data_IF_670039522173
#
_entry.id   IF_670039522173
#
_cell.length_a   1.000
_cell.length_b   1.000
_cell.length_c   1.000
_cell.angle_alpha   90.00
_cell.angle_beta   90.00
_cell.angle_gamma   90.00
#
_symmetry.space_group_name_H-M   'P 1'
#
loop_
_entity.id
_entity.type
_entity.pdbx_description
1 polymer ?
#
# COMPACT_ATOMS: atom_id res chain seq x y z
N UNK A 1 -0.44 -34.63 9.97
CA UNK A 1 -2.12 -34.47 10.17
C UNK A 1 -2.34 -32.64 10.73
N UNK A 2 -1.70 -32.04 11.46
CA UNK A 2 -1.98 -30.51 11.76
C UNK A 2 -1.79 -29.55 10.33
N UNK A 3 -1.01 -29.61 9.81
CA UNK A 3 -0.93 -28.71 8.07
C UNK A 3 -1.96 -29.15 7.20
N UNK A 4 -1.79 -30.78 6.99
CA UNK A 4 -3.24 -31.16 6.24
C UNK A 4 -4.74 -30.43 6.48
N UNK A 5 -5.33 -30.36 7.61
CA UNK A 5 -6.37 -30.30 8.65
C UNK A 5 -6.59 -28.55 7.72
N UNK A 6 -5.44 -28.03 8.35
CA UNK A 6 -5.46 -26.62 7.68
C UNK A 6 -5.74 -26.36 6.31
N UNK A 7 -5.52 -26.66 5.71
CA UNK A 7 -5.11 -27.03 4.13
C UNK A 7 -6.60 -27.19 3.19
N UNK A 8 -7.61 -28.40 4.31
CA UNK A 8 -8.63 -29.04 3.51
C UNK A 8 -9.92 -27.66 4.18
N UNK A 9 -9.95 -27.31 5.61
CA UNK A 9 -10.90 -26.73 5.84
C UNK A 9 -10.34 -25.06 5.98
N UNK A 10 -11.18 -24.70 5.18
CA UNK A 10 -11.02 -23.14 4.36
C UNK A 10 -10.55 -21.71 6.27
N UNK A 11 -9.74 -20.80 5.74
CA UNK A 11 -8.96 -20.31 7.08
C UNK A 11 -8.46 -19.17 6.24
N UNK A 12 -8.87 -17.96 7.52
CA UNK A 12 -7.58 -16.81 7.19
C UNK A 12 -5.93 -17.14 6.57
N UNK A 13 -5.39 -18.43 7.31
CA UNK A 13 -4.12 -18.36 7.06
C UNK A 13 -3.60 -19.56 5.87
N UNK A 14 -4.90 -20.04 4.85
CA UNK A 14 -4.48 -21.37 4.21
C UNK A 14 -3.94 -21.42 3.35
N UNK A 15 -3.73 -19.90 2.82
CA UNK A 15 -2.49 -19.63 1.80
C UNK A 15 -1.09 -20.48 2.20
N UNK A 16 -0.61 -19.72 3.19
CA UNK A 16 0.42 -19.81 4.27
C UNK A 16 0.63 -20.86 4.19
N UNK A 17 -0.26 -21.80 4.79
CA UNK A 17 -0.45 -23.86 4.67
C UNK A 17 0.23 -24.31 3.64
N UNK A 18 -0.87 -24.06 2.57
CA UNK A 18 -0.26 -24.20 0.90
C UNK A 18 0.91 -24.06 0.78
N UNK A 19 1.57 -22.65 0.84
CA UNK A 19 3.52 -22.59 0.69
C UNK A 19 3.99 -23.26 1.18
N UNK A 20 3.75 -23.70 3.22
CA UNK A 20 4.42 -24.77 3.48
C UNK A 20 4.26 -26.36 3.14
N UNK A 21 3.66 -26.34 2.89
CA UNK A 21 3.23 -27.98 1.86
C UNK A 21 3.78 -27.82 0.88
N UNK A 22 3.72 -26.94 -0.36
CA UNK A 22 5.11 -26.84 -0.88
C UNK A 22 6.27 -26.93 -0.81
N UNK A 23 6.85 -25.67 -0.03
CA UNK A 23 8.24 -26.16 0.61
C UNK A 23 8.36 -27.61 1.15
N UNK A 24 7.29 -28.45 1.86
CA UNK A 24 7.47 -29.85 2.40
C UNK A 24 7.27 -30.78 0.91
N UNK A 25 7.75 -30.15 -0.16
CA UNK A 25 7.48 -31.25 -1.61
C UNK A 25 6.34 -31.44 -1.67
N UNK A 26 4.95 -31.39 -1.16
CA UNK A 26 3.67 -31.73 -1.80
C UNK A 26 3.69 -31.57 -3.34
N UNK A 27 3.34 -32.26 -4.08
CA UNK A 27 2.93 -32.60 -5.66
C UNK A 27 1.65 -31.32 -5.57
N UNK A 28 1.62 -30.93 -6.48
CA UNK A 28 0.49 -29.50 -6.91
C UNK A 28 -0.77 -30.85 -7.15
N UNK A 29 -1.19 -32.27 -7.32
CA UNK A 29 -2.18 -32.68 -7.03
C UNK A 29 -2.20 -33.12 -6.07
N UNK A 30 -1.87 -34.00 -4.72
CA UNK A 30 -1.80 -33.64 -3.20
C UNK A 30 -2.13 -32.24 -3.04
N UNK A 31 -1.83 -30.85 -3.53
CA UNK A 31 -2.55 -30.11 -2.83
C UNK A 31 -3.94 -29.38 -2.77
N UNK A 32 -4.07 -29.94 -4.58
CA UNK A 32 -4.98 -29.85 -4.88
C UNK A 32 -6.17 -30.84 -4.83
N UNK A 33 -5.97 -31.98 -4.16
CA UNK A 33 -6.78 -32.91 -3.64
C UNK A 33 -7.36 -32.16 -2.08
N UNK A 34 -6.55 -32.01 -1.37
CA UNK A 34 -6.56 -31.51 0.18
C UNK A 34 -7.58 -29.75 -0.45
N UNK A 35 -7.50 -28.99 -1.11
CA UNK A 35 -7.77 -27.61 -0.94
C UNK A 35 -8.82 -27.32 -2.56
N UNK A 36 -9.13 -28.35 -3.41
CA UNK A 36 -9.54 -27.91 -4.38
C UNK A 36 -9.35 -26.49 -5.40
N UNK A 37 -8.19 -26.21 -4.49
CA UNK A 37 -7.84 -25.02 -5.59
C UNK A 37 -7.10 -25.50 -6.77
N UNK A 38 -7.61 -24.62 -8.30
CA UNK A 38 -7.05 -25.27 -9.49
C UNK A 38 -6.04 -25.38 -9.78
N UNK A 39 -5.18 -26.48 -10.19
CA UNK A 39 -3.75 -26.79 -10.23
C UNK A 39 -3.21 -25.66 -11.06
N UNK A 40 -3.73 -24.70 -11.81
CA UNK A 40 -3.66 -23.72 -12.92
C UNK A 40 -2.94 -22.60 -11.62
N UNK A 41 -3.58 -22.14 -10.19
CA UNK A 41 -3.09 -21.50 -9.29
C UNK A 41 -1.89 -22.05 -9.14
N UNK A 42 -2.45 -23.25 -8.13
CA UNK A 42 -1.03 -24.20 -7.55
C UNK A 42 0.10 -24.19 -8.16
N UNK A 43 -0.08 -24.04 -9.39
CA UNK A 43 1.60 -24.64 -10.54
C UNK A 43 2.38 -22.37 -9.77
N UNK A 44 1.71 -21.46 -10.00
CA UNK A 44 2.14 -20.11 -9.84
C UNK A 44 2.54 -19.67 -8.35
N UNK A 45 1.52 -20.76 -7.51
CA UNK A 45 2.68 -20.42 -6.08
C UNK A 45 3.29 -21.31 -5.44
N UNK A 46 3.48 -22.84 -6.46
CA UNK A 46 4.98 -23.74 -6.85
C UNK A 46 5.69 -22.86 -7.18
N UNK A 47 5.88 -22.41 -8.07
CA UNK A 47 6.75 -21.49 -8.95
C UNK A 47 7.48 -20.43 -7.87
N UNK A 48 7.04 -19.55 -7.27
CA UNK A 48 7.14 -18.28 -6.41
C UNK A 48 7.75 -19.46 -4.96
N UNK A 49 7.44 -20.23 -4.90
CA UNK A 49 8.64 -21.25 -3.80
C UNK A 49 9.65 -21.15 -4.75
N UNK A 50 9.77 -22.12 -5.32
CA UNK A 50 11.23 -22.59 -6.25
C UNK A 50 11.86 -21.39 -6.91
N UNK A 51 11.36 -20.03 -7.22
CA UNK A 51 12.26 -19.15 -6.97
C UNK A 51 12.63 -18.52 -5.79
N UNK A 52 11.71 -18.63 -4.41
CA UNK A 52 12.68 -18.39 -3.17
C UNK A 52 13.75 -19.17 -2.80
N UNK A 53 14.16 -20.31 -3.30
CA UNK A 53 15.02 -21.30 -3.53
C UNK A 53 16.19 -20.90 -4.05
N UNK A 54 16.18 -19.61 -4.81
CA UNK A 54 17.31 -19.36 -5.90
C UNK A 54 17.30 -18.28 -5.48
N UNK A 55 16.62 -17.49 -4.46
CA UNK A 55 16.66 -16.11 -4.30
C UNK A 55 18.23 -15.21 -3.38
N UNK A 56 19.11 -15.98 -3.48
CA UNK A 56 20.43 -15.64 -2.82
C UNK A 56 21.21 -15.25 -3.51
N UNK A 57 21.30 -14.69 -5.04
CA UNK A 57 22.04 -13.84 -5.63
C UNK A 57 21.75 -12.45 -6.58
N UNK A 58 20.46 -12.04 -6.39
CA UNK A 58 20.70 -10.91 -6.90
C UNK A 58 20.73 -9.57 -6.38
N UNK A 59 21.63 -8.88 -7.32
CA UNK A 59 21.27 -7.26 -6.28
C UNK A 59 20.28 -6.98 -7.56
N UNK A 60 19.51 -5.90 -6.69
CA UNK A 60 18.29 -5.89 -7.41
C UNK A 60 18.22 -4.17 -7.54
N UNK A 61 18.10 -4.01 -8.85
CA UNK A 61 18.07 -2.44 -9.84
C UNK A 61 16.46 -2.62 -10.07
N UNK A 62 15.83 -3.28 -9.13
CA UNK A 62 14.73 -3.02 -8.99
C UNK A 62 14.14 -1.55 -9.67
N UNK A 63 13.51 -1.71 -10.66
CA UNK A 63 12.72 -0.57 -11.27
C UNK A 63 11.40 -0.59 -11.68
N UNK A 64 10.30 0.21 -11.17
CA UNK A 64 8.65 0.07 -11.50
C UNK A 64 8.15 1.13 -12.36
N UNK A 65 7.53 0.15 -13.40
CA UNK A 65 7.41 1.29 -14.18
C UNK A 65 5.25 1.46 -13.95
N UNK A 66 4.80 2.43 -14.60
CA UNK A 66 3.49 2.83 -14.22
C UNK A 66 2.71 2.54 -15.53
N UNK A 67 1.63 1.44 -15.37
CA UNK A 67 0.28 1.45 -16.71
C UNK A 67 -0.48 1.95 -16.04
N UNK A 68 -1.69 2.51 -17.34
CA UNK A 68 -2.85 2.79 -16.81
C UNK A 68 -3.47 1.30 -17.45
N UNK A 69 -4.83 1.76 -16.42
CA UNK A 69 -6.42 0.97 -16.68
C UNK A 69 -7.26 1.84 -17.74
N UNK A 70 -7.22 1.01 -19.04
CA UNK A 70 -7.94 1.87 -20.07
C UNK A 70 -9.17 0.89 -20.52
N UNK A 71 -9.37 0.01 -19.86
CA UNK A 71 -10.66 -1.06 -19.87
C UNK A 71 -10.53 -1.69 -21.84
N UNK A 72 -9.56 -1.20 -22.37
CA UNK A 72 -9.74 -1.76 -23.58
C UNK A 72 -8.23 -2.38 -24.27
N UNK A 73 -7.36 -2.22 -23.33
CA UNK A 73 -6.70 -3.70 -23.52
C UNK A 73 -4.99 -2.17 -24.37
N UNK A 74 -5.58 -0.89 -24.34
CA UNK A 74 -4.47 0.07 -25.08
C UNK A 74 -5.04 -0.20 -26.24
N UNK A 75 -6.28 -0.46 -27.24
CA UNK A 75 -7.16 -0.14 -28.10
C UNK A 75 -7.20 1.57 -28.25
N UNK A 76 -7.82 1.73 -27.27
CA UNK A 76 -7.92 3.19 -27.63
C UNK A 76 -7.10 4.26 -26.51
N UNK A 77 -7.56 5.45 -26.41
CA UNK A 77 -6.48 6.48 -26.38
C UNK A 77 -7.22 6.94 -24.22
N UNK A 78 -6.51 6.08 -23.72
CA UNK A 78 -7.33 6.38 -22.37
C UNK A 78 -6.68 7.73 -21.56
N UNK A 79 -7.86 8.81 -21.18
CA UNK A 79 -8.00 10.14 -20.88
C UNK A 79 -7.55 10.20 -19.10
N UNK A 80 -8.59 9.12 -18.49
CA UNK A 80 -8.12 8.99 -17.42
C UNK A 80 -6.59 8.73 -16.40
N UNK A 81 -6.04 9.03 -15.44
CA UNK A 81 -5.11 8.47 -15.18
C UNK A 81 -5.28 7.73 -13.89
N UNK A 82 -5.98 6.36 -14.46
CA UNK A 82 -5.76 5.44 -13.27
C UNK A 82 -4.95 4.43 -13.52
N UNK A 83 -3.97 4.07 -12.28
CA UNK A 83 -2.77 3.59 -12.87
C UNK A 83 -2.26 2.45 -11.72
N UNK A 84 -1.60 1.71 -12.42
CA UNK A 84 -1.11 0.76 -11.26
C UNK A 84 0.13 0.37 -11.70
N UNK A 85 1.41 -0.05 -10.31
CA UNK A 85 2.66 -0.27 -10.48
C UNK A 85 3.04 -1.73 -11.08
N UNK A 86 4.11 -1.87 -12.32
CA UNK A 86 4.84 -3.18 -12.46
C UNK A 86 6.04 -3.10 -12.54
N UNK A 87 6.91 -4.22 -12.24
CA UNK A 87 7.85 -4.33 -12.13
C UNK A 87 8.71 -5.22 -13.12
N UNK A 88 10.07 -3.96 -14.13
CA UNK A 88 10.44 -3.99 -15.10
C UNK A 88 10.91 -3.16 -15.38
N UNK A 89 11.46 -3.29 -16.99
CA UNK A 89 11.81 -1.72 -17.40
C UNK A 89 10.72 -1.71 -18.61
N UNK A 90 9.45 -1.59 -18.21
CA UNK A 90 8.29 -0.81 -19.27
C UNK A 90 8.60 0.33 -19.62
N UNK A 91 7.84 0.89 -20.43
CA UNK A 91 7.60 2.57 -20.78
C UNK A 91 6.55 3.03 -19.58
N UNK A 92 6.71 3.76 -19.18
CA UNK A 92 5.96 4.80 -18.10
C UNK A 92 4.80 5.34 -19.22
N UNK A 93 3.39 4.82 -18.77
CA UNK A 93 2.27 5.99 -19.04
C UNK A 93 1.52 6.71 -18.14
N UNK A 94 2.60 7.43 -17.11
CA UNK A 94 2.44 8.92 -16.29
C UNK A 94 1.96 10.09 -17.18
N UNK A 95 0.96 10.35 -16.58
CA UNK A 95 0.43 11.68 -17.42
C UNK A 95 1.50 12.92 -16.45
N UNK A 96 2.43 13.14 -16.93
CA UNK A 96 2.90 14.35 -16.54
C UNK A 96 2.17 15.99 -16.70
N UNK A 97 2.11 16.66 -15.17
CA UNK A 97 1.57 17.85 -15.52
C UNK A 97 2.65 18.89 -14.77
N UNK A 98 2.57 20.21 -15.43
CA UNK A 98 2.59 21.27 -14.75
C UNK A 98 3.09 21.92 -13.37
N UNK A 99 1.55 21.54 -12.77
CA UNK A 99 0.92 21.32 -11.47
C UNK A 99 2.01 21.06 -10.47
N UNK A 100 1.84 22.13 -9.36
CA UNK A 100 2.12 21.39 -8.49
C UNK A 100 1.53 20.29 -7.60
N UNK A 101 2.07 18.68 -7.42
CA UNK A 101 1.55 17.49 -7.19
C UNK A 101 1.41 17.26 -5.21
N UNK A 102 0.36 16.89 -4.72
CA UNK A 102 0.32 16.49 -3.73
C UNK A 102 -0.21 14.41 -3.24
N UNK A 103 1.01 14.48 -2.66
CA UNK A 103 0.46 12.97 -2.82
C UNK A 103 -0.31 12.94 -1.21
N UNK A 104 -1.37 11.66 -1.90
CA UNK A 104 -2.34 11.10 -0.21
C UNK A 104 -2.03 10.09 -0.31
N UNK A 105 -1.65 8.82 0.86
CA UNK A 105 -1.49 8.05 1.05
C UNK A 105 -3.02 7.97 1.80
N UNK A 106 -3.30 6.98 0.58
CA UNK A 106 -4.83 5.94 1.94
C UNK A 106 -4.98 5.34 2.91
N UNK A 107 -5.71 4.51 3.30
CA UNK A 107 -5.73 3.75 4.51
C UNK A 107 -5.65 2.30 4.19
N UNK A 108 -5.88 1.69 2.80
CA UNK A 108 -5.67 0.38 2.81
C UNK A 108 -6.77 -0.06 2.82
N UNK A 109 -6.83 -1.34 3.04
CA UNK A 109 -7.94 -2.65 3.19
C UNK A 109 -8.49 -2.39 4.89
N UNK A 110 -9.95 -1.83 4.95
CA UNK A 110 -10.45 -1.97 6.09
C UNK A 110 -10.57 -2.59 7.49
N UNK A 111 -10.62 -2.45 8.39
CA UNK A 111 -10.12 -3.09 9.42
C UNK A 111 -11.14 -2.42 11.09
N UNK A 112 -11.11 -3.33 11.83
CA UNK A 112 -11.75 -2.70 13.33
C UNK A 112 -10.45 -1.84 13.71
N UNK A 113 -11.39 -0.63 13.83
CA UNK A 113 -10.71 0.58 14.26
C UNK A 113 -10.04 1.16 13.16
N UNK A 114 -10.05 0.50 11.70
CA UNK A 114 -10.00 1.73 11.14
C UNK A 114 -10.99 1.40 9.95
N UNK A 115 -11.58 2.45 9.43
CA UNK A 115 -12.85 1.70 8.51
C UNK A 115 -12.80 3.16 7.16
N UNK A 116 -14.28 3.46 7.18
CA UNK A 116 -14.74 4.77 5.92
C UNK A 116 -14.67 5.82 6.24
N UNK A 117 -14.12 6.17 7.72
CA UNK A 117 -14.02 7.29 8.02
C UNK A 117 -12.32 8.24 7.36
N UNK A 118 -11.18 7.24 7.14
CA UNK A 118 -10.05 7.34 6.70
C UNK A 118 -10.15 7.67 5.11
N UNK A 119 -11.37 6.84 4.32
CA UNK A 119 -11.68 7.25 3.00
C UNK A 119 -11.80 8.69 3.21
N UNK A 120 -13.16 9.07 3.72
CA UNK A 120 -13.69 10.03 3.70
C UNK A 120 -12.36 11.06 4.08
N UNK A 121 -11.50 11.25 4.69
CA UNK A 121 -10.77 12.22 4.88
C UNK A 121 -9.68 12.42 3.62
N UNK A 122 -9.37 11.44 3.16
CA UNK A 122 -8.68 10.97 1.75
C UNK A 122 -9.33 11.94 0.98
N UNK A 123 -10.50 11.65 0.32
CA UNK A 123 -11.19 12.01 -0.46
C UNK A 123 -12.08 13.63 -0.26
N UNK A 124 -11.93 13.86 0.62
CA UNK A 124 -12.32 15.39 0.97
C UNK A 124 -10.87 16.23 0.73
N UNK A 125 -9.66 15.54 1.34
CA UNK A 125 -8.57 16.44 1.37
C UNK A 125 -8.26 16.28 -0.59
N UNK A 126 -8.31 15.35 -1.03
CA UNK A 126 -8.13 15.06 -2.48
C UNK A 126 -9.26 16.54 -3.59
N UNK A 127 -10.18 16.17 -2.86
CA UNK A 127 -11.38 17.93 -3.68
C UNK A 127 -10.92 18.96 -3.50
N UNK A 128 -10.13 18.89 -2.20
CA UNK A 128 -10.11 20.47 -1.84
C UNK A 128 -8.45 20.92 -2.44
N UNK A 129 -7.91 19.73 -2.46
CA UNK A 129 -6.56 19.83 -3.16
C UNK A 129 -6.68 20.42 -4.85
N UNK A 130 -7.37 19.86 -4.98
CA UNK A 130 -8.23 20.05 -6.43
C UNK A 130 -8.68 21.85 -6.80
N UNK A 131 -9.79 22.06 -5.65
CA UNK A 131 -10.15 23.36 -5.50
C UNK A 131 -9.36 24.44 -5.72
N UNK A 132 -7.83 24.33 -5.18
CA UNK A 132 -7.07 25.16 -5.03
C UNK A 132 -5.84 25.01 -6.83
N UNK A 133 -6.24 24.74 -7.34
CA UNK A 133 -5.26 24.09 -8.56
C UNK A 133 -4.11 23.26 -8.07
N UNK A 134 -4.41 22.53 -7.43
CA UNK A 134 -2.70 22.06 -7.24
C UNK A 134 -3.63 20.25 -7.68
N UNK A 135 -2.76 19.37 -8.05
CA UNK A 135 -2.45 17.65 -9.02
C UNK A 135 -2.49 16.93 -7.11
N UNK A 136 -3.80 16.38 -6.92
CA UNK A 136 -3.95 15.36 -6.15
C UNK A 136 -3.37 14.27 -6.70
N UNK A 137 -2.74 13.15 -6.11
CA UNK A 137 -2.18 11.76 -6.35
C UNK A 137 -2.61 11.14 -5.09
N UNK A 138 -3.62 10.00 -5.25
CA UNK A 138 -3.82 9.33 -4.09
C UNK A 138 -3.13 7.53 -4.21
N UNK A 139 -2.42 7.45 -3.53
CA UNK A 139 -2.47 5.76 -3.14
C UNK A 139 -3.10 5.09 -2.20
N UNK A 140 -3.54 4.35 -3.18
CA UNK A 140 -4.15 3.40 -2.24
C UNK A 140 -4.56 1.75 -3.12
N UNK A 141 -5.16 0.84 -2.30
CA UNK A 141 -5.44 -0.55 -2.86
C UNK A 141 -6.69 -0.94 -2.00
N UNK A 142 -7.69 -0.25 -1.36
CA UNK A 142 -9.11 -0.66 -1.30
C UNK A 142 -9.75 -0.63 -2.56
N UNK A 143 -10.67 -1.75 -3.18
CA UNK A 143 -11.59 -1.56 -3.94
C UNK A 143 -12.74 -1.13 -3.67
N UNK A 144 -13.15 -1.13 -2.07
CA UNK A 144 -14.60 -0.62 -1.51
C UNK A 144 -14.48 1.01 -1.27
N UNK A 145 -13.33 1.82 -1.83
CA UNK A 145 -13.45 2.97 -1.26
C UNK A 145 -14.15 4.12 -2.36
N UNK A 146 -14.20 5.31 -1.81
CA UNK A 146 -14.44 6.39 -2.72
C UNK A 146 -13.19 6.66 -3.40
N UNK A 147 -12.06 6.81 -2.57
CA UNK A 147 -10.72 7.31 -2.76
C UNK A 147 -9.64 6.65 -3.99
N UNK A 148 -10.53 5.53 -3.97
CA UNK A 148 -10.20 4.51 -5.90
C UNK A 148 -11.21 5.00 -6.68
N UNK A 149 -12.28 5.91 -6.83
CA UNK A 149 -12.35 6.05 -7.88
C UNK A 149 -11.80 7.29 -9.02
N UNK A 150 -11.31 6.96 -9.85
CA UNK A 150 -10.55 7.43 -10.86
C UNK A 150 -10.57 8.53 -10.62
N UNK A 151 -12.03 9.73 -11.17
CA UNK A 151 -12.32 11.12 -10.94
C UNK A 151 -12.10 11.99 -9.48
N UNK A 152 -11.92 11.14 -8.36
CA UNK A 152 -11.61 11.64 -7.08
C UNK A 152 -10.13 12.50 -6.69
N UNK A 153 -9.25 12.10 -7.37
CA UNK A 153 -7.88 13.07 -7.78
C UNK A 153 -7.50 13.34 -9.17
N UNK A 154 -6.22 13.66 -9.34
CA UNK A 154 -5.75 14.16 -10.67
C UNK A 154 -4.99 12.79 -11.19
N UNK A 155 -5.01 12.16 -10.08
CA UNK A 155 -4.09 11.21 -10.73
C UNK A 155 -4.63 9.85 -9.60
N UNK A 156 -5.19 8.45 -9.98
CA UNK A 156 -5.15 7.53 -8.79
C UNK A 156 -3.81 6.34 -8.91
N UNK A 157 -3.32 6.16 -8.24
CA UNK A 157 -2.19 4.68 -7.77
C UNK A 157 -3.00 3.96 -7.01
N UNK A 158 -3.27 2.91 -7.86
CA UNK A 158 -4.03 1.35 -7.43
C UNK A 158 -2.77 0.48 -7.37
N UNK A 159 -1.70 0.85 -6.14
CA UNK A 159 -1.18 0.67 -5.31
C UNK A 159 -0.90 -0.16 -4.17
N UNK A 160 -0.25 -1.84 -3.41
CA UNK A 160 -0.08 -1.71 -2.60
C UNK A 160 0.96 -0.63 -1.32
N UNK A 161 -0.07 -0.10 -0.02
CA UNK A 161 0.75 1.18 0.97
C UNK A 161 2.22 0.25 1.25
N UNK A 162 3.25 0.18 0.63
CA UNK A 162 4.21 -0.30 1.06
C UNK A 162 5.48 0.82 0.30
N UNK A 163 6.72 0.99 1.45
CA UNK A 163 7.95 1.31 0.74
C UNK A 163 8.01 2.06 0.01
N UNK A 164 8.19 0.55 -1.11
CA UNK A 164 9.01 0.29 -2.31
C UNK A 164 8.11 1.20 -3.18
N UNK A 165 6.83 1.00 -3.16
CA UNK A 165 5.99 2.09 -4.29
C UNK A 165 5.82 3.19 -3.82
N UNK A 166 5.77 3.70 -2.58
CA UNK A 166 5.86 4.98 -2.41
C UNK A 166 7.37 5.98 -2.65
N UNK A 167 8.19 4.86 -2.71
CA UNK A 167 9.95 5.55 -2.66
C UNK A 167 9.75 5.85 -4.61
N UNK A 168 9.21 5.13 -5.25
CA UNK A 168 9.21 5.03 -6.95
C UNK A 168 8.17 6.20 -7.51
N UNK A 169 6.86 6.53 -6.43
CA UNK A 169 6.23 7.49 -6.35
C UNK A 169 6.59 8.68 -6.54
N UNK A 170 7.29 8.93 -5.28
CA UNK A 170 8.21 9.71 -5.03
C UNK A 170 9.52 10.47 -6.41
N UNK A 171 10.18 9.48 -6.70
CA UNK A 171 10.56 9.92 -7.45
C UNK A 171 10.50 10.02 -9.07
N UNK A 172 9.26 9.36 -9.51
CA UNK A 172 8.76 9.64 -10.99
C UNK A 172 7.91 10.80 -10.75
N UNK A 173 6.59 11.13 -9.40
CA UNK A 173 5.93 12.42 -9.65
C UNK A 173 6.48 13.50 -8.91
N UNK A 174 7.82 13.18 -8.09
CA UNK A 174 7.58 14.01 -7.29
C UNK A 174 7.19 15.24 -6.47
N UNK A 175 6.22 14.65 -5.72
CA UNK A 175 5.22 15.32 -5.09
C UNK A 175 5.88 16.43 -4.18
N UNK A 176 5.09 17.70 -4.29
CA UNK A 176 6.02 18.94 -3.43
C UNK A 176 5.49 18.37 -1.79
N UNK A 177 4.95 17.64 -1.65
CA UNK A 177 4.02 17.53 -0.18
C UNK A 177 3.55 16.15 -0.14
N UNK A 178 3.58 15.23 0.88
CA UNK A 178 2.81 13.57 0.95
C UNK A 178 1.91 14.46 2.33
N UNK A 179 0.72 14.19 2.21
CA UNK A 179 -0.35 14.01 3.40
C UNK A 179 -0.38 12.41 3.64
N UNK A 180 -0.37 12.11 4.93
CA UNK A 180 -0.37 10.67 5.34
C UNK A 180 -1.38 10.76 6.78
N UNK A 181 -1.49 11.49 7.58
CA UNK A 181 -2.36 11.36 9.00
C UNK A 181 -4.00 11.31 8.28
N UNK A 182 -4.47 11.82 7.11
CA UNK A 182 -5.53 11.18 6.97
C UNK A 182 -5.95 9.66 6.72
N UNK A 183 -4.87 8.91 6.15
CA UNK A 183 -5.06 7.77 5.83
C UNK A 183 -4.77 6.53 7.33
N UNK A 184 -4.97 7.12 8.38
CA UNK A 184 -5.18 6.00 9.52
C UNK A 184 -3.31 5.27 9.52
N UNK A 185 -3.62 4.17 10.79
CA UNK A 185 -2.58 3.47 10.94
C UNK A 185 -1.64 3.14 10.27
N UNK A 186 -1.91 2.40 8.86
CA UNK A 186 -1.14 1.98 7.27
C UNK A 186 0.05 2.89 6.85
N UNK A 187 -1.01 4.16 6.61
CA UNK A 187 -0.66 5.35 5.95
C UNK A 187 0.68 5.82 7.07
N UNK A 188 0.20 6.29 8.28
CA UNK A 188 1.77 6.40 9.27
C UNK A 188 2.63 6.16 9.49
N UNK A 189 2.22 4.23 9.70
CA UNK A 189 3.64 3.35 10.24
C UNK A 189 4.40 3.53 8.48
N UNK A 190 3.92 3.18 7.12
CA UNK A 190 4.60 3.07 6.13
C UNK A 190 5.66 4.60 6.23
N UNK A 191 5.07 5.69 6.52
CA UNK A 191 6.11 6.63 6.44
C UNK A 191 6.68 6.73 7.34
N UNK A 192 6.59 6.78 8.98
CA UNK A 192 7.15 6.90 10.30
C UNK A 192 9.01 6.47 9.97
N UNK A 193 8.98 5.55 9.40
CA UNK A 193 10.70 5.16 9.01
C UNK A 193 11.29 5.02 7.86
N UNK A 194 10.66 6.39 7.40
CA UNK A 194 12.19 6.43 6.13
C UNK A 194 12.61 8.09 6.38
N UNK A 195 13.47 8.78 5.85
CA UNK A 195 14.37 9.97 5.96
C UNK A 195 13.54 10.68 4.54
N UNK A 196 12.24 10.46 4.24
CA UNK A 196 11.47 11.21 3.73
C UNK A 196 11.28 13.12 3.94
N UNK A 197 12.32 13.24 4.75
CA UNK A 197 12.15 14.51 5.75
C UNK A 197 11.97 15.63 5.26
N UNK A 198 12.20 16.18 4.13
CA UNK A 198 11.79 17.27 3.89
C UNK A 198 10.13 17.59 3.14
N UNK A 199 9.50 17.14 2.78
CA UNK A 199 8.41 16.45 2.47
C UNK A 199 6.95 16.23 3.41
N UNK A 200 7.02 16.32 4.04
CA UNK A 200 5.86 15.99 5.25
C UNK A 200 5.34 17.13 6.03
N UNK A 201 3.77 16.33 6.13
CA UNK A 201 2.95 17.63 6.44
C UNK A 201 2.85 17.90 8.21
N UNK A 202 3.29 16.89 8.98
CA UNK A 202 3.85 17.34 10.84
C UNK A 202 5.21 16.50 10.25
N UNK A 203 5.52 17.56 11.52
CA UNK A 203 7.28 17.35 11.89
C UNK A 203 7.30 15.50 12.44
N UNK A 204 7.69 14.44 11.67
CA UNK A 204 8.06 13.12 12.35
C UNK A 204 8.34 13.45 13.71
N UNK A 205 9.14 14.20 14.34
CA UNK A 205 9.77 14.52 15.56
C UNK A 205 8.20 14.76 16.31
N UNK A 206 7.36 15.60 16.34
CA UNK A 206 5.86 15.49 17.13
C UNK A 206 5.22 14.30 16.90
N UNK A 207 4.71 13.84 15.91
CA UNK A 207 4.49 12.37 15.56
C UNK A 207 5.02 11.39 16.63
N UNK A 208 6.29 11.85 16.85
CA UNK A 208 7.23 10.79 17.62
C UNK A 208 7.07 10.76 19.12
N UNK A 209 6.90 12.16 19.42
CA UNK A 209 6.57 12.50 20.43
C UNK A 209 5.12 11.99 21.10
N UNK A 210 4.56 12.60 20.39
CA UNK A 210 3.08 11.64 20.90
C UNK A 210 2.60 10.18 21.02
N UNK A 211 3.30 9.94 19.90
CA UNK A 211 3.51 8.12 19.76
C UNK A 211 3.77 7.36 21.16
N UNK A 212 4.53 7.99 21.59
CA UNK A 212 5.76 7.63 22.90
C UNK A 212 5.26 7.77 24.13
N UNK A 213 4.61 6.36 24.57
CA UNK A 213 4.05 6.46 26.03
C UNK A 213 5.32 7.88 26.97
N UNK A 214 6.27 7.00 27.17
CA UNK A 214 6.97 7.88 27.48
C UNK A 214 7.73 9.61 27.28
N UNK A 215 7.59 9.77 25.98
CA UNK A 215 7.95 11.14 25.89
C UNK A 215 6.83 11.95 25.89
N UNK A 216 5.41 11.24 25.58
CA UNK A 216 4.44 12.49 26.32
C UNK A 216 4.15 12.53 27.51
N UNK A 217 4.33 11.15 27.99
CA UNK A 217 4.07 11.40 29.65
C UNK A 217 5.06 12.77 30.52
N UNK A 218 5.84 12.37 29.52
CA UNK A 218 7.47 13.70 30.13
C UNK A 218 6.85 15.30 29.76
N UNK A 219 6.54 15.37 28.31
CA UNK A 219 5.99 16.52 27.96
C UNK A 219 4.84 17.01 29.12
N UNK A 220 3.69 15.31 28.66
CA UNK A 220 2.61 16.25 30.05
C UNK A 220 3.05 16.69 31.56
N UNK A 221 4.20 16.45 31.91
CA UNK A 221 4.85 16.39 32.86
C UNK A 221 5.39 17.97 33.03
N UNK A 222 6.49 17.71 32.08
CA UNK A 222 6.55 19.25 31.69
C UNK A 222 5.41 20.58 31.63
N UNK A 223 4.28 20.65 30.83
CA UNK A 223 3.45 21.53 30.93
C UNK A 223 2.08 21.54 31.66
N UNK A 224 2.35 20.57 33.23
CA UNK A 224 1.55 20.59 34.25
C UNK A 224 0.16 19.55 33.89
N UNK A 225 0.09 19.04 33.23
CA UNK A 225 -0.90 18.33 32.51
C UNK A 225 -1.41 17.51 33.37
N UNK A 226 -2.32 16.82 33.50
CA UNK A 226 -2.72 15.61 34.63
C UNK A 226 -2.51 14.19 33.67
N UNK A 227 -2.11 13.54 34.53
CA UNK A 227 -2.05 12.62 33.80
C UNK A 227 -2.80 10.99 34.70
N UNK A 228 -3.29 10.34 34.30
CA UNK A 228 -3.99 9.18 34.86
C UNK A 228 -2.68 8.06 35.14
N UNK A 229 -2.70 7.64 36.24
CA UNK A 229 -1.23 6.85 36.31
C UNK A 229 -1.67 5.44 36.07
N UNK A 230 -3.08 5.10 35.60
CA UNK A 230 -3.49 3.78 35.43
C UNK A 230 -4.40 3.74 34.46
N UNK A 231 -3.87 2.88 33.43
CA UNK A 231 -4.78 2.58 32.05
C UNK A 231 -3.40 1.87 31.44
#
# INVERSE_FOLDING_TARGET
>A
FKLIKKIIIPNSKRIFYILDAFRMNFSIKNVFILSKIDPWFLYYIKEIINYEKKFFKFNNNNKLSFKKIDSCSNEFVCSTSYLYSISGNYNNEIRYSINKKILIIGSGVNRIGQSLEFDYCCTKASKFIKKIGIDSIILNCNPETVSTDYDVSSQLIFDPIIKKNIFFILNYFKPIFIISQLGGQTSLNTIKYNNFTKQLSINNLINNICNSKIKFNNFLKIEKLNIFKNF
#
